data_IF_140424997567
#
_entry.id   IF_140424997567
#
_cell.length_a   1.000
_cell.length_b   1.000
_cell.length_c   1.000
_cell.angle_alpha   90.00
_cell.angle_beta   90.00
_cell.angle_gamma   90.00
#
_symmetry.space_group_name_H-M   'P 1'
#
loop_
_entity.id
_entity.type
_entity.pdbx_description
1 polymer ?
#
# COMPACT_ATOMS: atom_id res chain seq x y z
N UNK A 1 16.24 -32.89 -27.73
CA UNK A 1 16.51 -32.03 -29.21
C UNK A 1 16.18 -30.49 -28.00
N UNK A 2 16.67 -29.12 -28.63
CA UNK A 2 16.29 -28.38 -28.59
C UNK A 2 15.78 -27.49 -29.34
N UNK A 3 14.12 -26.89 -28.94
CA UNK A 3 13.73 -26.40 -30.10
C UNK A 3 14.72 -24.57 -30.69
N UNK A 4 15.12 -25.00 -31.52
CA UNK A 4 15.93 -24.12 -32.30
C UNK A 4 14.91 -22.89 -33.02
N UNK A 5 14.22 -21.99 -32.77
CA UNK A 5 13.15 -20.98 -33.27
C UNK A 5 14.20 -19.87 -33.24
N UNK A 6 14.46 -19.81 -34.74
CA UNK A 6 15.09 -18.68 -35.53
C UNK A 6 13.56 -17.39 -35.70
N UNK A 7 14.23 -16.52 -34.42
CA UNK A 7 13.47 -15.37 -34.33
C UNK A 7 13.42 -14.88 -35.64
N UNK A 8 14.11 -14.72 -36.85
CA UNK A 8 13.84 -13.91 -38.14
C UNK A 8 12.58 -14.43 -39.13
N UNK A 9 12.16 -15.99 -38.58
CA UNK A 9 11.56 -16.28 -39.25
C UNK A 9 9.54 -15.87 -38.60
N UNK A 10 10.01 -15.06 -37.64
CA UNK A 10 8.56 -14.82 -36.71
C UNK A 10 8.48 -13.29 -36.85
N UNK A 11 9.00 -12.69 -37.89
CA UNK A 11 8.51 -11.05 -37.77
C UNK A 11 7.49 -10.17 -36.73
N UNK A 12 8.40 -9.91 -35.95
CA UNK A 12 7.52 -9.09 -34.93
C UNK A 12 6.72 -7.68 -35.74
N UNK A 13 5.66 -7.43 -35.04
CA UNK A 13 5.04 -6.16 -35.60
C UNK A 13 5.67 -5.09 -35.12
N UNK A 14 6.43 -3.94 -35.90
CA UNK A 14 7.02 -2.74 -35.30
C UNK A 14 6.38 -2.20 -34.57
N UNK A 15 6.72 -1.92 -33.24
CA UNK A 15 5.77 -0.71 -32.87
C UNK A 15 6.00 0.12 -32.60
N UNK A 16 5.01 1.27 -32.57
CA UNK A 16 5.25 2.76 -33.13
C UNK A 16 4.89 3.32 -32.12
N UNK A 17 5.68 4.01 -32.05
CA UNK A 17 5.94 5.28 -30.66
C UNK A 17 6.07 6.59 -30.87
N UNK A 18 5.20 7.44 -30.21
CA UNK A 18 5.25 9.27 -30.61
C UNK A 18 6.84 9.70 -30.08
N UNK A 19 7.33 8.87 -29.05
CA UNK A 19 8.82 9.67 -28.73
C UNK A 19 9.59 8.57 -29.45
N UNK A 20 10.26 8.77 -30.53
CA UNK A 20 11.15 7.71 -31.11
C UNK A 20 12.65 8.34 -30.66
N UNK A 21 12.44 9.64 -30.19
CA UNK A 21 14.31 9.83 -29.36
C UNK A 21 14.78 9.14 -28.26
N UNK A 22 13.30 9.07 -27.43
CA UNK A 22 13.44 9.52 -26.01
C UNK A 22 13.74 7.34 -26.07
N UNK A 23 13.10 6.70 -26.67
CA UNK A 23 13.13 5.59 -26.61
C UNK A 23 14.31 4.87 -27.41
N UNK A 24 14.98 5.64 -28.66
CA UNK A 24 16.34 5.18 -29.29
C UNK A 24 17.37 5.81 -28.00
N UNK A 25 17.30 6.53 -27.12
CA UNK A 25 18.20 7.07 -25.84
C UNK A 25 17.91 6.00 -25.31
N UNK A 26 16.92 5.58 -24.94
CA UNK A 26 17.26 4.56 -23.72
C UNK A 26 17.71 2.98 -24.72
N UNK A 27 17.85 2.50 -25.62
CA UNK A 27 17.81 1.39 -26.60
C UNK A 27 19.32 1.61 -26.61
N UNK A 28 20.21 2.80 -26.91
CA UNK A 28 21.78 3.50 -27.16
C UNK A 28 22.33 2.85 -25.48
N UNK A 29 21.30 3.10 -24.42
CA UNK A 29 22.11 2.20 -23.71
C UNK A 29 22.74 1.18 -23.16
N UNK A 30 21.94 0.16 -24.04
CA UNK A 30 22.46 -1.56 -23.85
C UNK A 30 22.75 -1.92 -25.24
N UNK A 31 22.99 -1.10 -26.54
CA UNK A 31 23.31 -1.05 -27.77
C UNK A 31 25.02 -1.57 -27.27
N UNK A 32 25.43 -2.75 -27.58
CA UNK A 32 26.93 -2.73 -27.96
C UNK A 32 27.92 -2.04 -28.73
N UNK A 33 27.11 -1.92 -29.83
CA UNK A 33 27.28 -1.28 -31.01
C UNK A 33 27.42 0.11 -30.94
N UNK A 34 26.79 0.97 -29.79
CA UNK A 34 26.72 2.20 -29.26
C UNK A 34 28.25 2.98 -28.79
N UNK A 35 28.75 3.69 -29.11
CA UNK A 35 30.12 4.16 -28.46
C UNK A 35 29.85 5.01 -27.40
N UNK A 36 30.59 4.96 -26.01
CA UNK A 36 30.78 6.34 -25.11
C UNK A 36 30.68 7.88 -25.97
N UNK A 37 31.41 7.74 -27.12
CA UNK A 37 31.30 8.93 -27.69
C UNK A 37 29.92 9.46 -28.14
N UNK A 38 28.82 8.43 -28.40
CA UNK A 38 27.88 8.35 -28.92
C UNK A 38 26.85 9.28 -28.11
N UNK A 39 27.06 8.45 -27.19
CA UNK A 39 25.95 8.36 -25.83
C UNK A 39 26.62 9.76 -24.99
N UNK A 40 27.58 10.24 -25.30
CA UNK A 40 28.02 11.93 -25.09
C UNK A 40 27.15 12.67 -26.02
N UNK A 41 26.46 12.63 -26.90
CA UNK A 41 26.12 13.39 -27.78
C UNK A 41 24.36 13.64 -27.03
N UNK A 42 23.65 12.79 -26.24
CA UNK A 42 22.80 12.77 -26.04
C UNK A 42 22.78 13.98 -24.46
N UNK A 43 22.22 15.05 -24.48
CA UNK A 43 21.88 16.25 -23.37
C UNK A 43 21.36 15.41 -22.48
N UNK A 44 22.08 14.93 -22.28
CA UNK A 44 21.87 14.27 -20.39
C UNK A 44 22.27 15.53 -19.43
N UNK A 45 21.47 15.41 -18.35
CA UNK A 45 21.76 16.32 -17.49
C UNK A 45 23.18 15.86 -16.74
N UNK A 46 24.20 16.72 -16.22
CA UNK A 46 25.58 16.47 -16.49
C UNK A 46 25.21 15.66 -14.54
N UNK A 47 24.91 15.49 -13.70
CA UNK A 47 24.52 14.96 -12.73
C UNK A 47 24.19 13.41 -13.20
N UNK A 48 24.03 12.83 -14.51
CA UNK A 48 23.40 11.90 -14.69
C UNK A 48 25.07 11.18 -15.32
N UNK A 49 25.41 12.16 -16.19
CA UNK A 49 26.18 11.55 -17.53
C UNK A 49 27.49 10.85 -16.80
N UNK A 50 28.35 10.95 -15.59
CA UNK A 50 28.91 10.33 -15.01
C UNK A 50 28.33 8.71 -14.71
N UNK A 51 26.89 8.58 -14.52
CA UNK A 51 26.42 7.25 -14.22
C UNK A 51 26.45 6.33 -15.80
N UNK A 52 26.85 4.69 -15.01
CA UNK A 52 27.11 3.79 -15.80
C UNK A 52 25.46 3.36 -16.39
N UNK A 53 25.71 3.60 -17.76
CA UNK A 53 24.22 3.49 -18.52
C UNK A 53 23.38 2.35 -18.14
N UNK A 54 24.02 1.32 -17.93
CA UNK A 54 23.72 -0.01 -17.46
C UNK A 54 22.48 0.28 -16.37
N UNK A 55 23.14 1.05 -15.56
CA UNK A 55 22.35 1.62 -13.87
C UNK A 55 20.83 2.23 -14.67
N UNK A 56 21.17 3.53 -15.54
CA UNK A 56 20.65 4.09 -16.02
C UNK A 56 19.43 3.24 -17.02
N UNK A 57 19.75 2.58 -18.00
CA UNK A 57 18.28 1.68 -18.78
C UNK A 57 17.63 0.76 -17.54
N UNK A 58 18.10 0.11 -16.67
CA UNK A 58 17.60 -0.65 -15.60
C UNK A 58 16.81 -0.33 -15.19
N UNK A 59 17.02 1.51 -13.87
CA UNK A 59 16.53 2.50 -13.80
C UNK A 59 15.09 2.60 -14.49
N UNK A 60 15.27 2.90 -15.61
CA UNK A 60 13.97 3.08 -16.70
C UNK A 60 13.48 2.16 -16.69
N UNK A 61 14.14 0.68 -17.23
CA UNK A 61 12.87 0.23 -17.28
C UNK A 61 11.73 -0.27 -16.11
N UNK A 62 12.42 0.09 -14.96
CA UNK A 62 11.56 0.08 -13.42
C UNK A 62 10.63 1.07 -13.32
N UNK A 63 11.21 2.37 -13.80
CA UNK A 63 10.05 3.19 -13.96
C UNK A 63 8.89 3.09 -14.85
N UNK A 64 9.39 2.22 -16.35
CA UNK A 64 8.38 2.00 -17.00
C UNK A 64 7.28 0.65 -16.46
N UNK A 65 7.82 -0.10 -15.70
CA UNK A 65 7.33 -1.04 -15.37
C UNK A 65 5.92 -0.53 -14.43
N UNK A 66 6.67 0.50 -13.56
CA UNK A 66 5.59 1.39 -13.10
C UNK A 66 4.37 1.97 -13.34
N UNK A 67 4.79 2.70 -14.68
CA UNK A 67 3.79 3.01 -15.69
C UNK A 67 3.15 1.85 -16.40
N UNK A 68 3.25 1.18 -16.67
CA UNK A 68 2.51 -0.42 -17.29
C UNK A 68 1.52 -0.68 -15.75
N UNK A 69 1.75 -0.80 -14.53
CA UNK A 69 0.97 -1.48 -13.61
C UNK A 69 0.06 -0.09 -13.58
N UNK A 70 0.49 0.88 -13.30
CA UNK A 70 -0.54 2.49 -12.86
C UNK A 70 -1.52 2.39 -14.59
N UNK A 71 -0.96 1.73 -15.56
CA UNK A 71 -1.72 1.85 -16.52
C UNK A 71 -2.81 0.59 -17.06
N UNK A 72 -2.57 -0.35 -16.17
CA UNK A 72 -3.42 -1.10 -15.53
C UNK A 72 -2.82 -2.26 -17.08
N UNK A 73 -1.70 -2.41 -17.75
CA UNK A 73 -0.90 -3.21 -18.68
C UNK A 73 0.00 -4.58 -18.65
N UNK A 74 0.66 -4.52 -17.05
CA UNK A 74 0.82 -5.70 -16.01
C UNK A 74 -0.28 -6.98 -15.63
N UNK A 75 0.20 -7.55 -15.91
CA UNK A 75 -0.43 -9.00 -15.72
C UNK A 75 -0.30 -9.82 -14.44
N UNK A 76 -0.73 -10.58 -13.72
CA UNK A 76 -0.19 -10.61 -12.27
C UNK A 76 0.81 -10.69 -11.83
N UNK A 77 1.31 -10.07 -10.68
CA UNK A 77 2.94 -10.00 -9.57
C UNK A 77 2.88 -11.00 -9.17
N UNK A 78 3.91 -12.06 -9.96
CA UNK A 78 4.86 -13.36 -9.42
C UNK A 78 5.65 -12.45 -8.97
N UNK A 79 6.06 -13.62 -7.42
CA UNK A 79 6.22 -13.66 -6.24
C UNK A 79 7.58 -12.35 -6.51
N UNK A 80 8.10 -12.92 -8.01
CA UNK A 80 9.53 -12.38 -8.70
C UNK A 80 10.02 -11.26 -8.95
N UNK A 81 9.55 -10.06 -8.97
CA UNK A 81 9.66 -9.04 -9.76
C UNK A 81 10.69 -9.06 -10.66
N UNK A 82 11.88 -9.74 -11.06
CA UNK A 82 12.36 -10.33 -12.01
C UNK A 82 12.35 -10.75 -13.03
N UNK A 83 10.71 -11.36 -12.85
CA UNK A 83 9.81 -11.97 -13.72
C UNK A 83 8.56 -11.24 -13.81
N UNK A 84 8.63 -10.44 -13.60
CA UNK A 84 7.37 -9.22 -13.65
C UNK A 84 7.59 -8.38 -15.06
N UNK A 85 6.77 -8.61 -15.64
CA UNK A 85 6.63 -8.43 -17.15
C UNK A 85 6.94 -7.46 -18.03
N UNK A 86 7.33 -8.02 -19.83
CA UNK A 86 7.39 -7.08 -20.55
C UNK A 86 7.03 -5.64 -19.65
N UNK A 87 8.30 -4.73 -20.76
CA UNK A 87 7.74 -3.23 -20.22
C UNK A 87 7.74 -2.70 -21.94
N UNK A 88 6.35 -2.17 -21.99
CA UNK A 88 5.52 -1.75 -23.42
C UNK A 88 6.83 -0.13 -23.87
N UNK A 89 7.15 -0.57 -24.97
CA UNK A 89 7.98 0.55 -25.43
C UNK A 89 7.36 1.83 -24.93
N UNK A 90 5.99 2.16 -24.84
CA UNK A 90 5.43 3.34 -24.61
C UNK A 90 5.72 3.76 -23.40
N UNK A 91 5.81 2.70 -22.34
CA UNK A 91 6.10 3.24 -20.75
C UNK A 91 7.61 3.31 -21.14
N UNK A 92 8.62 2.45 -21.76
CA UNK A 92 10.06 2.43 -21.60
C UNK A 92 10.56 4.19 -22.77
N UNK A 93 9.96 4.51 -23.38
CA UNK A 93 9.64 5.82 -24.61
C UNK A 93 9.58 6.83 -22.88
N UNK A 94 8.66 6.99 -22.09
CA UNK A 94 7.92 8.01 -21.61
C UNK A 94 8.72 8.02 -20.34
N UNK A 95 9.68 6.87 -19.72
CA UNK A 95 10.59 6.83 -18.68
C UNK A 95 11.92 7.64 -19.11
N UNK A 96 12.68 7.07 -20.25
CA UNK A 96 13.35 7.94 -21.01
C UNK A 96 13.38 9.12 -21.77
N UNK A 97 12.42 9.55 -21.61
CA UNK A 97 11.99 11.16 -21.81
C UNK A 97 11.88 12.01 -20.75
N UNK A 98 11.88 11.41 -19.45
CA UNK A 98 11.33 11.88 -18.39
C UNK A 98 13.07 11.78 -17.89
N UNK A 99 14.08 11.31 -17.85
CA UNK A 99 15.08 11.21 -17.92
C UNK A 99 15.91 12.31 -18.75
N UNK A 100 15.51 12.10 -20.07
CA UNK A 100 16.21 13.52 -20.72
C UNK A 100 15.97 15.12 -20.48
N UNK A 101 14.37 15.00 -19.94
CA UNK A 101 14.20 16.44 -19.53
C UNK A 101 14.40 16.65 -17.48
N UNK A 102 15.55 15.70 -17.18
CA UNK A 102 15.44 15.99 -16.35
C UNK A 102 16.43 17.69 -15.52
N UNK A 103 15.50 18.11 -13.84
CA UNK A 103 14.83 17.36 -12.92
C UNK A 103 13.81 17.19 -13.07
N UNK A 104 13.41 18.30 -13.83
CA UNK A 104 11.96 18.79 -14.08
C UNK A 104 11.03 17.26 -14.21
N UNK A 105 11.14 16.91 -15.59
CA UNK A 105 10.07 16.14 -16.32
C UNK A 105 10.34 14.88 -15.33
N UNK A 106 11.62 14.60 -14.63
CA UNK A 106 11.40 13.56 -13.82
C UNK A 106 10.63 13.27 -12.63
N UNK A 107 10.93 14.75 -11.88
CA UNK A 107 9.92 15.20 -10.86
C UNK A 107 8.51 15.04 -11.13
N UNK A 108 8.03 15.21 -12.26
CA UNK A 108 6.71 14.97 -12.60
C UNK A 108 5.95 14.14 -12.71
N UNK A 109 6.69 12.88 -13.39
CA UNK A 109 6.60 11.65 -13.98
C UNK A 109 6.33 10.93 -12.27
N UNK A 110 7.52 11.33 -11.55
CA UNK A 110 7.62 10.44 -10.18
C UNK A 110 6.34 11.21 -9.44
N UNK A 111 6.16 12.37 -9.44
CA UNK A 111 4.80 12.85 -8.59
C UNK A 111 3.41 11.93 -9.12
N UNK A 112 3.51 11.66 -10.21
CA UNK A 112 2.57 10.66 -11.27
C UNK A 112 2.19 9.49 -10.64
N UNK A 113 3.76 9.02 -10.17
CA UNK A 113 3.82 7.56 -9.67
C UNK A 113 3.79 7.04 -8.43
N UNK A 114 3.61 8.02 -7.33
CA UNK A 114 3.83 8.05 -6.04
C UNK A 114 3.04 7.40 -5.21
N UNK A 115 1.60 7.67 -5.97
CA UNK A 115 0.60 6.81 -5.57
C UNK A 115 0.18 5.54 -5.91
N UNK A 116 1.14 4.87 -6.92
CA UNK A 116 1.07 3.58 -7.84
C UNK A 116 1.88 2.94 -7.28
N UNK A 117 1.69 2.27 -5.97
CA UNK A 117 2.69 0.58 -5.58
C UNK A 117 2.00 -0.72 -5.83
N UNK A 118 3.35 -0.70 -6.09
CA UNK A 118 3.69 -2.36 -7.00
C UNK A 118 4.25 -2.84 -6.55
N UNK A 119 4.84 -2.84 -5.23
CA UNK A 119 6.35 -3.19 -4.78
C UNK A 119 5.68 -4.15 -3.09
N UNK A 120 6.33 -5.34 -3.33
CA UNK A 120 5.90 -6.17 -1.91
C UNK A 120 6.48 -6.08 -1.18
N UNK A 121 7.83 -5.10 -0.88
CA UNK A 121 8.82 -5.97 -0.40
C UNK A 121 9.76 -4.76 0.79
N UNK A 122 8.82 -3.72 0.98
CA UNK A 122 9.47 -2.52 1.85
C UNK A 122 8.13 -2.49 2.76
N UNK A 123 9.10 -2.44 3.90
CA UNK A 123 8.19 -1.75 5.19
C UNK A 123 7.86 -0.52 5.47
N UNK A 124 8.28 0.38 4.43
CA UNK A 124 8.12 1.97 4.58
C UNK A 124 6.81 2.23 3.34
N UNK A 125 6.00 2.06 3.30
CA UNK A 125 4.70 2.19 2.60
C UNK A 125 4.52 3.66 2.48
N UNK A 126 4.97 4.36 2.81
CA UNK A 126 4.73 6.04 2.46
C UNK A 126 6.69 6.21 1.97
N UNK A 127 7.23 5.45 1.55
CA UNK A 127 8.96 5.69 0.26
C UNK A 127 7.80 5.56 -0.86
N UNK A 128 8.27 6.19 -1.80
CA UNK A 128 8.46 7.05 -2.78
C UNK A 128 9.11 5.60 -3.39
N UNK A 129 8.03 4.72 -4.14
CA UNK A 129 8.07 3.39 -4.86
C UNK A 129 9.31 3.27 -5.47
N UNK A 130 9.81 4.18 -6.25
CA UNK A 130 11.14 3.89 -7.21
C UNK A 130 12.17 4.60 -6.24
N UNK A 131 11.92 4.81 -5.20
CA UNK A 131 13.22 4.93 -3.76
C UNK A 131 13.68 3.59 -3.61
N UNK A 132 12.26 2.56 -3.45
CA UNK A 132 12.50 1.64 -3.15
C UNK A 132 13.31 0.93 -3.70
N UNK A 133 13.18 1.07 -4.77
CA UNK A 133 14.20 0.37 -5.85
C UNK A 133 15.48 0.07 -6.08
N UNK A 134 16.01 1.76 -5.36
CA UNK A 134 16.75 2.25 -5.66
C UNK A 134 18.26 1.82 -4.21
N UNK A 135 17.02 0.86 -3.38
CA UNK A 135 18.35 0.01 -2.54
C UNK A 135 18.82 -0.78 -3.15
N UNK A 136 18.41 -1.12 -4.27
CA UNK A 136 18.68 -1.95 -4.67
C UNK A 136 20.78 -1.95 -4.42
N UNK A 137 21.47 -3.45 -4.30
CA UNK A 137 23.12 -3.09 -4.32
C UNK A 137 23.22 -2.99 -5.69
N UNK A 138 22.53 -3.10 -6.85
CA UNK A 138 23.14 -2.88 -8.71
C UNK A 138 23.43 -1.33 -8.33
N UNK A 139 22.77 -0.70 -8.00
CA UNK A 139 22.73 1.00 -7.94
C UNK A 139 24.19 1.26 -7.40
N UNK A 140 24.85 2.27 -7.96
CA UNK A 140 26.03 2.68 -7.29
C UNK A 140 25.79 3.96 -6.09
N UNK A 141 26.93 4.44 -5.39
CA UNK A 141 26.29 4.94 -4.61
C UNK A 141 25.87 6.46 -4.73
N UNK A 142 26.67 7.11 -5.53
CA UNK A 142 26.40 8.58 -6.60
C UNK A 142 24.89 8.43 -7.44
N UNK A 143 24.89 7.71 -8.00
CA UNK A 143 23.14 7.10 -8.71
C UNK A 143 22.20 7.58 -7.89
N UNK A 144 22.37 6.55 -6.92
CA UNK A 144 21.56 6.46 -5.61
C UNK A 144 21.23 7.49 -4.91
N UNK A 145 22.22 8.83 -4.61
CA UNK A 145 22.17 9.68 -4.35
C UNK A 145 21.57 10.97 -5.14
N UNK A 146 21.78 11.20 -6.57
CA UNK A 146 21.03 11.93 -6.86
C UNK A 146 19.76 11.55 -7.30
N UNK A 147 19.30 10.20 -7.49
CA UNK A 147 17.84 10.17 -7.60
C UNK A 147 17.05 10.20 -6.51
N UNK A 148 17.26 9.96 -4.93
CA UNK A 148 16.96 10.02 -3.91
C UNK A 148 16.86 11.67 -3.87
N UNK A 149 17.52 12.29 -4.68
CA UNK A 149 17.22 14.05 -3.88
C UNK A 149 16.79 14.98 -4.95
N UNK A 150 16.11 14.21 -6.03
CA UNK A 150 15.33 14.56 -7.16
C UNK A 150 13.87 14.07 -6.29
N UNK A 151 13.75 12.87 -6.26
CA UNK A 151 12.44 12.30 -5.43
C UNK A 151 12.19 13.28 -4.37
N UNK A 152 13.02 13.19 -3.64
CA UNK A 152 13.29 14.77 -2.46
C UNK A 152 12.58 16.39 -2.60
N UNK A 153 12.72 16.77 -4.01
CA UNK A 153 12.32 17.62 -4.53
C UNK A 153 10.82 17.72 -4.84
N UNK A 154 10.41 16.66 -5.53
CA UNK A 154 9.10 15.66 -5.94
C UNK A 154 8.26 15.93 -4.42
N UNK A 155 8.40 15.30 -3.08
CA UNK A 155 8.05 14.67 -2.31
C UNK A 155 7.86 16.86 -1.64
N UNK A 156 8.86 17.87 -1.67
CA UNK A 156 8.83 18.80 -1.72
C UNK A 156 7.85 19.98 -1.98
N UNK A 157 7.77 19.95 -3.50
CA UNK A 157 6.48 19.97 -4.17
C UNK A 157 5.21 19.96 -4.11
N UNK A 158 4.58 19.32 -3.31
CA UNK A 158 3.45 18.94 -2.49
C UNK A 158 3.36 20.29 -1.73
N UNK A 159 2.09 21.36 -2.23
CA UNK A 159 2.02 22.48 -1.71
C UNK A 159 1.52 22.00 -0.18
N UNK A 160 3.08 21.75 0.57
CA UNK A 160 2.91 21.61 2.61
C UNK A 160 2.03 23.05 2.64
N UNK A 161 1.26 23.24 3.33
CA UNK A 161 0.29 24.32 3.59
C UNK A 161 1.47 25.15 4.42
N UNK A 162 2.05 26.05 3.75
CA UNK A 162 2.59 27.69 3.80
C UNK A 162 2.07 27.71 5.51
N UNK A 163 2.46 27.53 6.37
CA UNK A 163 2.06 28.17 7.82
C UNK A 163 2.20 29.53 7.21
N UNK A 164 0.81 30.32 7.63
CA UNK A 164 1.09 32.20 7.36
C UNK A 164 2.79 32.61 7.79
N UNK A 165 3.47 32.77 6.86
CA UNK A 165 4.69 33.94 7.12
C UNK A 165 4.35 34.76 7.80
N UNK A 166 4.42 34.59 9.49
CA UNK A 166 3.91 35.53 10.45
C UNK A 166 4.32 37.42 10.21
N UNK A 167 5.04 37.77 9.21
CA UNK A 167 5.97 38.32 8.56
C UNK A 167 5.09 39.41 7.48
N UNK A 168 3.78 39.14 6.98
CA UNK A 168 2.85 39.56 5.85
C UNK A 168 1.87 40.02 5.96
N UNK A 169 1.65 41.26 6.49
CA UNK A 169 -0.07 41.67 7.01
C UNK A 169 -0.60 41.98 5.97
N UNK A 170 -1.06 41.40 5.16
CA UNK A 170 -2.29 41.02 3.84
C UNK A 170 -3.03 40.07 4.68
N UNK A 171 -3.99 40.52 4.28
CA UNK A 171 -5.36 39.90 5.10
C UNK A 171 -5.29 38.28 4.25
N UNK A 172 -5.33 37.80 4.99
CA UNK A 172 -5.47 35.59 4.09
C UNK A 172 -6.37 36.02 5.11
N UNK A 173 -7.28 35.31 3.35
CA UNK A 173 -8.63 35.14 3.83
C UNK A 173 -8.98 33.58 4.57
N UNK A 174 -9.70 34.26 5.96
CA UNK A 174 -9.45 33.42 6.94
C UNK A 174 -10.30 31.51 6.97
N UNK A 175 -10.78 31.80 6.27
CA UNK A 175 -11.83 30.67 5.94
C UNK A 175 -12.08 29.30 4.68
N UNK A 176 -10.78 28.93 4.76
CA UNK A 176 -10.77 27.93 3.89
C UNK A 176 -9.87 26.63 5.26
N UNK A 177 -11.15 26.34 5.59
CA UNK A 177 -11.11 24.78 6.30
C UNK A 177 -10.42 23.67 5.45
N UNK A 178 -9.44 23.24 5.81
CA UNK A 178 -8.42 22.20 4.83
C UNK A 178 -9.30 21.70 4.51
N UNK A 179 -9.28 20.66 3.53
CA UNK A 179 -10.31 19.80 3.32
C UNK A 179 -9.35 18.39 3.97
N UNK A 180 -10.15 17.32 3.70
CA UNK A 180 -9.68 15.77 4.36
C UNK A 180 -8.36 15.44 2.91
N UNK A 181 -8.63 15.57 2.29
CA UNK A 181 -7.20 15.41 1.42
C UNK A 181 -5.92 16.42 1.69
N UNK A 182 -6.58 17.47 2.12
CA UNK A 182 -5.02 18.28 2.57
C UNK A 182 -4.53 17.54 3.80
N UNK A 183 -5.21 17.35 4.38
CA UNK A 183 -4.63 16.57 5.43
C UNK A 183 -4.08 15.22 5.70
N UNK A 184 -4.85 14.37 5.08
CA UNK A 184 -3.94 13.56 4.41
C UNK A 184 -2.63 13.52 3.70
N UNK A 185 -2.61 14.97 3.23
CA UNK A 185 -0.98 15.31 2.46
C UNK A 185 -0.47 15.41 3.69
N UNK A 186 -1.04 16.21 4.13
CA UNK A 186 -0.04 16.78 5.72
C UNK A 186 0.29 15.94 6.14
N UNK A 187 -0.32 15.27 6.69
CA UNK A 187 -0.12 13.85 7.89
C UNK A 187 0.99 12.93 6.98
N UNK A 188 0.82 12.65 5.34
CA UNK A 188 1.80 11.54 5.16
C UNK A 188 3.05 12.21 4.97
N UNK A 189 3.22 13.66 4.70
CA UNK A 189 4.67 13.89 5.26
C UNK A 189 4.85 14.52 6.60
N UNK A 190 4.07 14.61 7.38
CA UNK A 190 4.60 14.90 9.08
C UNK A 190 5.49 13.35 9.56
N UNK A 191 6.50 13.61 10.10
CA UNK A 191 7.44 12.68 10.72
C UNK A 191 7.22 12.33 12.21
N UNK A 192 6.01 13.02 12.74
CA UNK A 192 5.77 12.25 14.28
C UNK A 192 4.55 11.28 13.78
N UNK A 193 3.90 11.53 12.70
CA UNK A 193 2.64 11.32 12.46
C UNK A 193 3.11 9.76 11.72
N UNK A 194 4.31 9.76 10.95
CA UNK A 194 5.01 8.29 10.58
C UNK A 194 5.74 7.43 11.57
N UNK A 195 6.30 8.11 12.39
CA UNK A 195 6.50 7.47 13.62
C UNK A 195 5.40 6.89 14.22
N UNK A 196 3.99 7.71 14.85
CA UNK A 196 2.73 6.36 15.52
C UNK A 196 2.15 6.12 14.27
N UNK A 197 2.33 5.55 13.02
CA UNK A 197 1.98 4.71 12.26
C UNK A 197 2.96 3.96 12.76
N UNK A 198 4.73 3.64 12.61
CA UNK A 198 5.52 2.53 12.64
C UNK A 198 5.26 2.17 14.80
N UNK A 199 5.00 2.73 15.28
CA UNK A 199 4.41 2.53 16.40
C UNK A 199 3.31 1.47 17.10
N UNK A 200 2.01 2.12 16.24
CA UNK A 200 0.57 1.44 16.26
C UNK A 200 0.29 0.85 15.25
N UNK A 201 0.98 0.44 14.64
CA UNK A 201 0.78 -0.58 12.99
C UNK A 201 -0.80 0.47 12.32
N UNK A 202 -1.35 1.29 12.57
CA UNK A 202 -2.48 1.86 12.49
C UNK A 202 -2.07 2.66 10.88
N UNK A 203 -2.48 2.31 9.66
CA UNK A 203 -2.06 2.99 8.74
C UNK A 203 -2.56 4.78 8.25
N UNK A 204 -1.87 5.59 7.72
CA UNK A 204 -2.67 6.81 8.18
C UNK A 204 -3.61 7.46 8.29
N UNK A 205 -4.78 6.96 7.27
CA UNK A 205 -5.91 7.35 7.03
C UNK A 205 -6.79 7.11 8.30
N UNK A 206 -6.59 6.17 8.64
CA UNK A 206 -6.90 5.51 10.02
C UNK A 206 -6.41 6.59 11.37
N UNK A 207 -5.64 6.68 11.50
CA UNK A 207 -4.86 7.57 12.49
C UNK A 207 -5.38 8.70 12.27
N UNK A 208 -6.03 9.46 10.98
CA UNK A 208 -6.49 10.38 10.91
C UNK A 208 -7.87 10.40 11.25
N UNK A 209 -8.48 9.32 11.44
CA UNK A 209 -9.58 9.03 11.75
C UNK A 209 -9.88 9.58 13.33
N UNK A 210 -9.23 8.24 14.10
CA UNK A 210 -8.93 8.36 15.16
C UNK A 210 -8.52 10.12 15.71
N UNK A 211 -8.04 10.71 15.24
CA UNK A 211 -7.70 12.47 15.52
C UNK A 211 -8.78 13.01 15.22
N UNK A 212 -9.70 13.01 14.12
CA UNK A 212 -10.74 13.59 13.70
C UNK A 212 -12.00 13.18 14.27
N UNK A 213 -12.24 11.83 15.29
CA UNK A 213 -13.36 11.81 16.03
C UNK A 213 -12.82 12.02 17.41
N UNK A 214 -11.91 13.46 17.93
CA UNK A 214 -11.62 13.78 19.11
C UNK A 214 -11.35 12.73 19.97
N UNK A 215 -10.89 11.72 19.77
CA UNK A 215 -10.64 10.73 20.96
C UNK A 215 -8.96 10.10 21.04
N UNK A 216 -8.28 10.70 19.97
CA UNK A 216 -6.58 10.48 20.06
C UNK A 216 -6.37 11.71 20.05
N UNK A 217 -4.84 11.89 20.68
CA UNK A 217 -3.81 12.85 20.11
C UNK A 217 -3.41 12.55 19.41
N UNK A 218 -3.04 14.19 18.05
CA UNK A 218 -2.33 13.95 17.39
C UNK A 218 -0.88 14.50 17.74
N UNK A 219 0.07 13.63 17.44
CA UNK A 219 1.72 13.52 17.32
C UNK A 219 2.01 15.14 17.25
N UNK A 220 1.25 15.50 15.70
CA UNK A 220 2.06 16.63 15.55
C UNK A 220 1.51 18.20 15.60
N UNK A 221 1.95 18.70 16.01
CA UNK A 221 2.17 19.83 17.11
C UNK A 221 1.03 21.14 16.47
N UNK A 222 1.21 21.08 14.62
CA UNK A 222 0.54 21.91 13.43
C UNK A 222 -0.66 21.72 13.50
N UNK A 223 -0.74 19.77 12.87
CA UNK A 223 -2.45 19.15 12.58
C UNK A 223 -3.17 18.89 14.11
N UNK A 224 -2.19 19.07 15.36
CA UNK A 224 -3.52 18.80 16.93
C UNK A 224 -3.96 20.16 16.89
N UNK A 225 -3.74 21.20 16.21
CA UNK A 225 -4.46 22.82 16.23
C UNK A 225 -5.49 22.53 15.09
N UNK A 226 -5.89 21.23 14.54
CA UNK A 226 -7.16 21.69 13.81
C UNK A 226 -7.75 20.50 13.90
N UNK A 227 -7.49 19.67 15.01
CA UNK A 227 -7.79 19.07 16.04
C UNK A 227 -8.75 19.22 17.64
N UNK A 228 -9.76 19.00 17.98
CA UNK A 228 -9.88 19.09 19.17
C UNK A 228 -9.35 18.52 20.35
N UNK A 229 -9.21 18.94 21.65
CA UNK A 229 -8.47 18.60 22.65
C UNK A 229 -8.86 16.71 22.77
N UNK A 230 -7.89 15.75 23.03
CA UNK A 230 -8.13 14.64 22.83
C UNK A 230 -8.13 14.08 24.01
N UNK A 231 -9.06 12.91 24.19
CA UNK A 231 -9.30 12.25 25.39
C UNK A 231 -8.33 11.18 25.53
N UNK A 232 -7.87 10.63 25.01
CA UNK A 232 -6.52 9.70 24.80
C UNK A 232 -5.34 9.73 24.17
N UNK A 233 -4.57 8.87 24.71
CA UNK A 233 -3.40 9.11 23.93
C UNK A 233 -2.77 7.44 23.51
N UNK A 234 -2.53 7.05 22.35
CA UNK A 234 -1.91 5.92 22.15
C UNK A 234 -1.18 5.00 22.67
N UNK A 235 -0.17 6.10 23.46
CA UNK A 235 0.93 5.41 24.40
C UNK A 235 0.67 4.76 25.83
N UNK A 236 -1.11 5.16 26.41
CA UNK A 236 -1.54 4.99 27.22
C UNK A 236 -2.23 3.65 27.63
N UNK A 237 -2.44 2.99 25.89
CA UNK A 237 -2.73 1.63 25.81
C UNK A 237 -1.49 0.53 26.02
N UNK A 238 -1.65 0.33 27.52
CA UNK A 238 -1.23 -0.67 27.82
C UNK A 238 -1.55 -2.13 28.43
N UNK A 239 -1.38 -3.20 27.54
CA UNK A 239 -1.70 -4.62 27.92
C UNK A 239 -1.47 -5.41 28.81
N UNK A 240 -1.67 -5.33 29.70
CA UNK A 240 -1.44 -5.17 31.24
C UNK A 240 -1.06 -7.41 31.31
N UNK A 241 -1.70 -8.25 30.42
CA UNK A 241 -1.18 -9.24 30.69
C UNK A 241 -1.30 -10.28 29.47
N UNK A 242 0.09 -10.90 30.07
CA UNK A 242 0.81 -12.01 29.03
C UNK A 242 0.10 -12.93 29.04
N UNK A 243 -0.25 -14.14 27.60
CA UNK A 243 -0.84 -15.03 27.28
C UNK A 243 0.13 -15.93 27.29
N UNK A 244 -0.30 -17.23 27.34
CA UNK A 244 0.68 -18.27 26.96
C UNK A 244 -0.01 -19.17 26.30
N UNK A 245 -1.48 -19.08 25.91
CA UNK A 245 -2.57 -19.69 25.58
C UNK A 245 -2.29 -20.15 24.05
N UNK A 246 -2.73 -21.47 23.53
CA UNK A 246 -2.74 -21.77 22.30
C UNK A 246 -3.57 -20.90 21.55
N UNK A 247 -4.80 -20.92 21.82
CA UNK A 247 -6.09 -19.94 21.37
C UNK A 247 -5.86 -18.02 21.69
N UNK A 248 -4.73 -17.79 20.55
CA UNK A 248 -5.00 -16.34 20.29
C UNK A 248 -4.45 -16.04 19.16
N UNK A 249 -5.54 -14.56 19.02
CA UNK A 249 -5.66 -14.00 17.86
C UNK A 249 -5.09 -12.96 17.19
N UNK A 250 -4.41 -12.80 16.77
CA UNK A 250 -3.56 -11.20 16.67
C UNK A 250 -5.00 -10.29 16.35
N UNK A 251 -5.25 -8.84 17.08
CA UNK A 251 -6.03 -7.68 17.16
C UNK A 251 -6.58 -7.34 15.85
N UNK A 252 -5.86 -7.37 15.06
CA UNK A 252 -5.80 -7.24 13.59
C UNK A 252 -6.77 -8.42 12.82
N UNK A 253 -6.11 -9.71 13.44
CA UNK A 253 -7.33 -10.64 12.49
C UNK A 253 -8.48 -10.91 13.58
N UNK A 254 -8.87 -10.37 14.06
CA UNK A 254 -10.02 -10.68 15.35
C UNK A 254 -10.51 -9.49 14.44
N UNK A 255 -10.83 -8.11 14.66
CA UNK A 255 -11.02 -7.09 13.68
C UNK A 255 -11.45 -7.51 12.19
N UNK A 256 -10.60 -7.79 11.77
CA UNK A 256 -10.93 -8.78 10.35
C UNK A 256 -11.64 -9.95 10.50
N UNK A 257 -12.29 -10.13 11.17
CA UNK A 257 -12.91 -11.49 11.19
C UNK A 257 -14.40 -11.50 11.68
N UNK A 258 -14.26 -10.11 12.54
CA UNK A 258 -15.42 -9.60 13.60
C UNK A 258 -16.75 -9.03 12.43
N UNK A 259 -15.67 -7.97 11.34
CA UNK A 259 -16.27 -6.72 11.17
C UNK A 259 -16.15 -6.67 9.65
N UNK A 260 -17.60 -6.87 9.00
CA UNK A 260 -18.03 -7.32 7.34
C UNK A 260 -18.73 -5.60 7.12
N UNK A 261 -18.68 -4.48 7.83
CA UNK A 261 -19.66 -3.39 8.04
C UNK A 261 -19.13 -2.45 6.92
N UNK A 262 -19.89 -1.45 6.83
CA UNK A 262 -18.97 -0.02 5.60
C UNK A 262 -18.63 0.82 6.66
N UNK A 263 -17.25 1.20 6.27
CA UNK A 263 -16.74 2.42 7.27
C UNK A 263 -15.71 1.91 8.08
N UNK A 264 -14.77 2.57 8.33
CA UNK A 264 -13.63 2.34 9.06
C UNK A 264 -14.08 1.76 11.00
N UNK A 265 -13.38 0.35 10.97
CA UNK A 265 -13.86 0.14 12.72
C UNK A 265 -13.16 0.54 13.66
N UNK A 266 -11.82 0.99 12.94
CA UNK A 266 -10.67 0.96 14.07
C UNK A 266 -10.55 2.34 14.64
N UNK A 267 -11.30 3.07 14.39
CA UNK A 267 -11.17 4.31 16.11
C UNK A 267 -12.15 4.11 17.04
N UNK A 268 -13.45 3.27 16.73
CA UNK A 268 -14.51 2.73 18.05
C UNK A 268 -13.36 1.30 18.53
N UNK A 269 -12.74 0.93 17.84
CA UNK A 269 -11.81 -0.53 18.59
C UNK A 269 -10.65 0.23 19.48
N UNK A 270 -10.00 0.75 18.76
CA UNK A 270 -8.71 1.42 19.97
C UNK A 270 -9.71 2.38 20.66
N UNK A 271 -10.54 3.47 20.71
CA UNK A 271 -10.88 3.65 21.65
C UNK A 271 -11.73 2.89 22.93
N UNK A 272 -12.84 1.97 22.22
CA UNK A 272 -13.05 0.71 23.21
C UNK A 272 -11.87 -0.16 24.45
N UNK A 273 -10.52 -0.49 23.24
CA UNK A 273 -9.46 -0.61 24.21
C UNK A 273 -9.21 0.44 25.14
N UNK A 274 -9.07 1.70 24.55
CA UNK A 274 -8.70 2.41 25.40
C UNK A 274 -9.22 2.71 26.97
N UNK A 275 -10.55 1.94 27.12
CA UNK A 275 -11.91 2.44 27.73
C UNK A 275 -11.74 1.00 28.63
N UNK A 276 -10.56 0.15 28.29
CA UNK A 276 -10.67 -0.81 29.19
C UNK A 276 -11.99 -1.72 28.74
N UNK A 277 -12.78 -1.50 28.00
CA UNK A 277 -14.16 -2.49 27.36
C UNK A 277 -13.77 -3.68 26.56
N UNK A 278 -12.55 -3.68 25.72
CA UNK A 278 -12.24 -4.72 24.84
C UNK A 278 -11.16 -5.25 25.69
N UNK A 279 -11.03 -6.33 25.86
CA UNK A 279 -9.73 -7.37 26.70
C UNK A 279 -8.49 -7.51 25.94
N UNK A 280 -7.30 -7.32 25.35
CA UNK A 280 -6.11 -7.37 25.14
C UNK A 280 -5.16 -8.13 25.79
N UNK A 281 -4.48 -8.81 25.48
CA UNK A 281 -3.02 -9.65 25.78
C UNK A 281 -2.10 -9.47 24.74
N UNK A 282 -0.77 -9.10 25.45
CA UNK A 282 0.60 -8.84 25.24
C UNK A 282 0.41 -10.10 24.37
N UNK A 283 1.14 -10.10 23.25
CA UNK A 283 1.71 -10.68 22.05
C UNK A 283 3.65 -10.44 22.18
N UNK A 284 4.10 -11.50 21.53
CA UNK A 284 5.53 -11.35 21.94
C UNK A 284 6.07 -10.06 21.30
N UNK A 285 7.21 -10.30 20.80
CA UNK A 285 8.11 -8.66 20.62
C UNK A 285 7.95 -8.71 18.94
N UNK A 286 6.96 -8.25 18.52
CA UNK A 286 6.53 -7.48 17.43
C UNK A 286 6.95 -5.77 17.83
N UNK A 287 6.84 -5.19 17.06
CA UNK A 287 7.63 -4.08 17.11
C UNK A 287 6.41 -3.04 16.83
N UNK A 288 4.83 -3.44 16.47
CA UNK A 288 3.63 -1.93 16.98
C UNK A 288 2.66 -2.82 17.05
N UNK A 289 1.99 -1.73 17.78
CA UNK A 289 1.32 -2.13 18.98
C UNK A 289 -0.07 -2.92 18.46
N UNK A 290 -0.86 -3.45 17.23
CA UNK A 290 -1.25 -4.00 16.53
C UNK A 290 -0.87 -5.28 16.43
N UNK A 291 0.43 -5.35 16.01
CA UNK A 291 0.29 -6.80 15.80
C UNK A 291 1.08 -7.40 17.18
N UNK A 292 1.57 -6.50 18.25
CA UNK A 292 1.89 -7.40 19.66
C UNK A 292 0.71 -7.52 20.24
N UNK A 293 -0.22 -7.04 20.02
CA UNK A 293 -1.11 -7.68 21.07
C UNK A 293 -2.44 -8.71 20.13
N UNK A 294 -2.92 -8.94 21.30
CA UNK A 294 -3.73 -10.38 20.66
C UNK A 294 -4.97 -10.37 21.70
N UNK A 295 -5.92 -11.53 21.58
CA UNK A 295 -7.39 -11.31 21.94
C UNK A 295 -7.09 -13.34 22.25
N UNK A 296 -7.95 -13.24 23.38
CA UNK A 296 -7.86 -14.92 24.12
C UNK A 296 -9.89 -15.11 24.36
N UNK A 297 -9.96 -13.64 24.80
CA UNK A 297 -11.56 -13.79 25.19
C UNK A 297 -12.51 -13.11 24.10
N UNK A 298 -13.11 -14.01 23.18
CA UNK A 298 -14.12 -13.43 21.74
C UNK A 298 -15.35 -13.18 22.63
N UNK A 299 -15.64 -12.71 23.84
CA UNK A 299 -17.29 -12.99 23.81
C UNK A 299 -17.64 -11.06 24.16
N UNK A 300 -16.48 -10.76 24.37
CA UNK A 300 -16.35 -9.09 24.48
C UNK A 300 -16.54 -8.92 23.80
N UNK A 301 -15.76 -9.12 22.27
CA UNK A 301 -15.59 -8.60 21.40
C UNK A 301 -16.64 -8.48 20.45
N UNK A 302 -16.82 -10.22 20.72
CA UNK A 302 -18.45 -10.84 19.55
C UNK A 302 -19.59 -9.37 20.27
N UNK A 303 -20.14 -9.20 21.27
CA UNK A 303 -20.93 -8.38 21.84
C UNK A 303 -20.45 -7.03 21.47
N UNK A 304 -19.47 -6.87 21.33
CA UNK A 304 -18.63 -5.22 20.60
C UNK A 304 -19.82 -5.13 19.88
N UNK A 305 -19.05 -5.46 18.31
CA UNK A 305 -19.61 -5.88 17.01
C UNK A 305 -20.86 -6.17 16.94
N UNK A 306 -21.49 -6.55 17.40
CA UNK A 306 -23.24 -7.01 17.46
C UNK A 306 -23.93 -5.58 18.07
N UNK A 307 -23.50 -5.28 18.86
CA UNK A 307 -24.58 -3.87 19.75
C UNK A 307 -23.73 -2.79 18.90
N UNK A 308 -22.78 -2.60 18.78
CA UNK A 308 -22.38 -1.05 17.91
C UNK A 308 -22.43 -1.00 16.76
N UNK A 309 -22.64 0.51 16.53
CA UNK A 309 -22.32 0.49 14.72
C UNK A 309 -20.93 0.91 14.85
N UNK A 310 -20.27 -0.19 14.66
CA UNK A 310 -18.65 -0.07 14.11
C UNK A 310 -18.42 0.78 12.89
N UNK A 311 -17.84 1.47 12.59
CA UNK A 311 -17.74 1.95 10.91
C UNK A 311 -18.01 3.70 10.71
N UNK A 312 -17.05 4.33 10.87
CA UNK A 312 -17.50 5.45 10.57
C UNK A 312 -17.28 5.83 8.91
N UNK A 313 -18.70 6.24 8.42
CA UNK A 313 -19.36 6.13 7.23
C UNK A 313 -18.18 7.55 6.76
N UNK A 314 -16.95 7.44 5.52
CA UNK A 314 -16.72 8.81 4.86
C UNK A 314 -15.94 8.43 3.91
N UNK A 315 -16.65 8.86 2.81
CA UNK A 315 -15.79 9.44 2.15
C UNK A 315 -14.22 9.54 1.88
N UNK A 316 -13.97 8.95 2.49
CA UNK A 316 -12.02 8.60 2.65
C UNK A 316 -11.38 9.12 1.88
N UNK A 317 -9.88 9.55 1.65
CA UNK A 317 -9.17 9.69 0.30
C UNK A 317 -8.85 8.81 0.03
N UNK A 318 -8.55 8.52 -0.83
CA UNK A 318 -7.85 7.12 -2.18
C UNK A 318 -6.78 6.74 -0.89
N UNK A 319 -7.04 5.41 -1.09
CA UNK A 319 -6.19 4.86 -0.07
C UNK A 319 -4.94 4.14 -1.04
N UNK A 320 -3.59 3.89 -0.77
CA UNK A 320 -2.99 2.53 -1.23
C UNK A 320 -2.84 1.02 -1.10
N UNK A 321 -1.71 0.63 -1.89
CA UNK A 321 -2.27 -0.94 -1.63
C UNK A 321 -1.65 -1.33 -0.20
N UNK A 322 -0.73 -0.82 0.46
CA UNK A 322 -0.46 -0.89 1.87
C UNK A 322 -1.46 -0.81 2.72
N UNK A 323 -2.41 0.43 2.95
CA UNK A 323 -3.25 0.55 3.42
C UNK A 323 -4.84 -0.34 3.42
N UNK A 324 -4.47 -0.81 2.22
CA UNK A 324 -5.65 -1.48 1.51
C UNK A 324 -5.49 -3.07 2.49
N UNK A 325 -4.07 -3.66 2.17
CA UNK A 325 -3.63 -4.76 2.64
C UNK A 325 -3.97 -4.88 4.26
N UNK A 326 -3.90 -3.44 5.33
CA UNK A 326 -4.26 -3.54 6.77
C UNK A 326 -5.18 -4.09 6.67
N UNK A 327 -6.52 -2.96 5.94
CA UNK A 327 -7.86 -3.24 5.73
C UNK A 327 -8.63 -4.69 5.61
N UNK A 328 -8.22 -5.11 4.32
CA UNK A 328 -8.36 -6.37 4.28
C UNK A 328 -7.74 -7.71 4.85
N UNK A 329 -6.99 -7.52 5.81
CA UNK A 329 -5.68 -8.55 6.12
C UNK A 329 -5.03 -9.63 5.06
N UNK A 330 -4.65 -8.93 4.10
CA UNK A 330 -3.94 -9.31 3.27
C UNK A 330 -2.66 -8.97 3.55
N UNK A 331 -1.79 -9.99 2.86
CA UNK A 331 -0.35 -9.33 2.38
C UNK A 331 -0.59 -8.55 1.47
N UNK A 332 0.92 -7.61 1.01
CA UNK A 332 1.23 -6.82 -0.10
C UNK A 332 0.79 -7.50 -1.61
N UNK A 333 1.90 -8.65 -1.36
CA UNK A 333 1.28 -9.79 -2.79
C UNK A 333 0.08 -9.89 -3.06
N UNK A 334 -0.84 -10.14 -2.11
CA UNK A 334 -2.40 -10.78 -2.52
C UNK A 334 -3.00 -9.17 -2.68
N UNK A 335 -2.74 -7.90 -2.35
CA UNK A 335 -3.13 -6.65 -3.08
C UNK A 335 -2.87 -6.44 -4.04
N UNK A 336 -1.47 -7.23 -4.72
CA UNK A 336 -1.31 -6.78 -5.55
C UNK A 336 -1.50 -7.96 -7.03
N UNK A 337 -1.95 -9.26 -6.18
CA UNK A 337 -2.87 -9.62 -7.04
C UNK A 337 -3.92 -9.58 -7.25
N UNK A 338 -4.74 -9.03 -6.43
CA UNK A 338 -6.29 -8.47 -6.61
C UNK A 338 -6.33 -7.58 -7.36
N UNK A 339 -5.42 -6.88 -7.61
CA UNK A 339 -5.11 -5.14 -8.08
C UNK A 339 -5.14 -6.24 -10.36
N UNK A 340 -3.96 -7.12 -9.71
CA UNK A 340 -3.36 -7.37 -11.15
C UNK A 340 -5.10 -8.44 -11.93
N UNK A 341 -5.75 -9.18 -10.62
CA UNK A 341 -6.73 -9.96 -11.17
C UNK A 341 -8.26 -8.75 -11.49
N UNK A 342 -7.78 -7.29 -11.50
CA UNK A 342 -9.18 -6.67 -11.37
C UNK A 342 -9.93 -6.53 -10.41
N UNK A 343 -9.88 -7.61 -9.30
CA UNK A 343 -10.78 -7.34 -8.02
C UNK A 343 -10.66 -6.09 -7.44
N UNK A 344 -9.65 -5.40 -7.24
CA UNK A 344 -9.37 -3.77 -6.73
C UNK A 344 -8.72 -3.43 -8.05
N UNK A 345 -9.22 -1.72 -7.89
CA UNK A 345 -8.58 -0.85 -8.91
C UNK A 345 -7.41 -0.51 -8.63
N UNK A 346 -6.55 -0.45 -10.02
CA UNK A 346 -4.73 0.12 -9.31
C UNK A 346 -5.28 1.36 -9.38
N UNK A 347 -3.77 1.71 -8.31
CA UNK A 347 -3.55 3.21 -8.47
C UNK A 347 -3.88 3.69 -7.08
N UNK A 348 -4.86 4.79 -7.10
CA UNK A 348 -5.69 5.18 -6.04
C UNK A 348 -6.75 4.64 -6.11
N UNK A 349 -6.93 3.98 -4.61
CA UNK A 349 -7.90 2.75 -4.33
C UNK A 349 -8.89 3.36 -3.63
N UNK A 350 -10.27 3.63 -3.99
CA UNK A 350 -11.45 4.36 -2.87
C UNK A 350 -11.39 3.20 -1.87
N UNK A 351 -11.68 4.12 -0.97
CA UNK A 351 -11.86 2.80 0.22
C UNK A 351 -13.06 2.12 0.44
N UNK A 352 -13.96 2.79 -0.21
CA UNK A 352 -15.65 2.31 -0.37
C UNK A 352 -15.33 1.00 -1.03
N UNK A 353 -14.67 0.86 -2.30
CA UNK A 353 -14.02 -0.53 -2.85
C UNK A 353 -13.55 -1.36 -2.08
N UNK A 354 -12.56 -1.27 -1.28
CA UNK A 354 -11.84 -2.32 0.03
C UNK A 354 -12.75 -2.37 0.69
N UNK A 355 -14.14 -1.43 1.50
CA UNK A 355 -15.24 -2.11 1.79
C UNK A 355 -16.30 -2.92 1.21
N UNK A 356 -16.45 -3.05 -0.08
CA UNK A 356 -17.16 -3.17 -0.97
C UNK A 356 -16.78 -5.13 -1.32
N UNK A 357 -15.61 -4.97 -1.49
CA UNK A 357 -14.74 -6.07 -1.84
C UNK A 357 -14.44 -6.71 -0.28
N UNK A 358 -14.91 -6.32 0.79
CA UNK A 358 -14.97 -7.16 1.69
C UNK A 358 -15.91 -7.86 2.13
N UNK A 359 -16.97 -7.14 1.69
CA UNK A 359 -18.46 -7.92 1.75
C UNK A 359 -18.91 -8.82 1.07
N UNK A 360 -18.35 -8.89 -0.52
CA UNK A 360 -18.47 -9.79 -1.02
C UNK A 360 -17.52 -10.85 -1.27
N UNK A 361 -16.38 -10.66 -0.39
CA UNK A 361 -15.24 -12.10 -0.54
C UNK A 361 -14.96 -12.16 0.82
N UNK A 362 -14.14 -13.17 0.80
CA UNK A 362 -13.46 -13.90 2.17
C UNK A 362 -12.48 -14.29 1.72
N UNK A 363 -11.91 -14.53 2.72
CA UNK A 363 -10.68 -15.21 2.96
C UNK A 363 -10.19 -16.63 3.45
N UNK A 364 -9.22 -17.57 3.30
CA UNK A 364 -9.19 -18.82 4.09
C UNK A 364 -8.88 -18.76 5.72
N UNK A 365 -8.06 -17.08 5.61
CA UNK A 365 -7.58 -17.07 6.61
C UNK A 365 -8.68 -16.33 7.90
N UNK A 366 -9.49 -15.45 6.80
CA UNK A 366 -10.72 -14.95 7.81
C UNK A 366 -11.58 -16.30 8.77
N UNK A 367 -11.36 -17.02 7.74
CA UNK A 367 -12.86 -18.25 7.66
C UNK A 367 -12.03 -19.02 9.35
N UNK A 368 -10.61 -19.32 9.08
CA UNK A 368 -10.44 -19.73 10.10
C UNK A 368 -10.42 -19.30 11.51
N UNK A 369 -9.77 -17.69 11.32
CA UNK A 369 -10.10 -17.29 12.49
C UNK A 369 -11.84 -17.11 13.14
N UNK A 370 -12.57 -16.86 12.78
CA UNK A 370 -14.02 -17.01 12.83
C UNK A 370 -13.88 -18.80 13.23
N UNK A 371 -13.75 -19.40 12.47
CA UNK A 371 -13.41 -21.29 13.04
C UNK A 371 -13.42 -21.31 14.60
N UNK A 372 -12.23 -20.60 15.23
CA UNK A 372 -11.00 -20.42 16.08
C UNK A 372 -11.76 -19.73 16.67
N UNK A 373 -12.59 -18.52 16.95
CA UNK A 373 -13.85 -17.95 17.74
C UNK A 373 -14.58 -18.90 17.82
N UNK A 374 -15.49 -19.95 17.74
CA UNK A 374 -16.71 -20.96 17.52
C UNK A 374 -16.04 -21.76 18.52
N UNK A 375 -14.78 -22.11 19.05
CA UNK A 375 -14.04 -23.65 18.93
C UNK A 375 -13.51 -24.15 18.25
N UNK A 376 -13.43 -24.62 17.11
CA UNK A 376 -12.92 -24.84 15.71
C UNK A 376 -11.40 -24.05 15.16
N UNK A 377 -10.07 -24.97 15.77
CA UNK A 377 -8.96 -25.10 15.38
C UNK A 377 -9.11 -25.67 13.69
N UNK A 378 -8.85 -24.73 13.01
CA UNK A 378 -8.42 -25.24 11.56
C UNK A 378 -7.32 -24.06 11.03
N UNK A 379 -6.22 -24.33 9.93
CA UNK A 379 -5.12 -24.22 9.72
C UNK A 379 -5.56 -23.29 7.95
N UNK A 380 -5.60 -22.16 7.76
CA UNK A 380 -6.09 -21.49 6.37
C UNK A 380 -6.29 -22.29 5.17
N UNK A 381 -4.57 -23.02 4.92
CA UNK A 381 -4.57 -23.99 4.00
C UNK A 381 -5.94 -25.24 4.15
N UNK A 382 -5.65 -25.68 5.40
CA UNK A 382 -6.88 -26.57 5.26
C UNK A 382 -8.44 -26.33 4.98
N UNK A 383 -8.50 -25.08 5.41
CA UNK A 383 -9.82 -24.14 4.61
C UNK A 383 -10.11 -24.38 3.34
N UNK A 384 -8.63 -23.97 2.68
CA UNK A 384 -8.83 -23.83 1.53
C UNK A 384 -9.02 -24.98 0.74
N UNK A 385 -8.14 -26.07 1.66
CA UNK A 385 -8.79 -27.37 0.63
C UNK A 385 -10.07 -28.02 0.88
N UNK A 386 -11.04 -28.05 2.18
CA UNK A 386 -11.86 -28.24 2.63
C UNK A 386 -13.77 -27.84 1.70
N UNK A 387 -12.80 -25.87 1.30
CA UNK A 387 -13.46 -25.41 0.09
C UNK A 387 -13.54 -26.07 -1.16
N UNK A 388 -12.00 -26.35 -1.62
CA UNK A 388 -11.93 -26.87 -2.91
C UNK A 388 -12.76 -28.21 -3.04
N UNK A 389 -12.73 -28.77 -1.76
CA UNK A 389 -12.86 -30.94 -2.35
C UNK A 389 -15.00 -30.11 -2.28
N UNK A 390 -15.43 -29.25 -2.06
CA UNK A 390 -16.92 -29.14 -1.71
C UNK A 390 -17.10 -28.43 -3.23
N UNK A 391 -15.85 -28.42 -4.42
CA UNK A 391 -16.22 -27.28 -5.61
C UNK A 391 -16.50 -25.64 -5.52
N UNK A 392 -16.03 -25.15 -4.17
CA UNK A 392 -16.13 -23.82 -3.76
C UNK A 392 -14.84 -23.40 -4.27
N UNK A 393 -14.54 -22.59 -5.86
CA UNK A 393 -12.61 -22.81 -6.01
C UNK A 393 -12.59 -21.02 -5.98
N UNK A 394 -11.52 -21.20 -5.50
CA UNK A 394 -11.15 -19.32 -5.80
C UNK A 394 -11.58 -18.59 -7.27
N UNK A 395 -12.10 -17.07 -6.85
CA UNK A 395 -12.65 -16.44 -7.79
C UNK A 395 -11.49 -16.07 -8.78
N UNK A 396 -10.22 -16.30 -8.67
CA UNK A 396 -8.80 -16.86 -9.46
C UNK A 396 -8.20 -17.11 -8.38
N UNK A 397 -7.59 -18.30 -8.68
CA UNK A 397 -6.33 -18.64 -8.86
C UNK A 397 -5.39 -18.30 -7.84
N UNK A 398 -5.00 -17.35 -8.42
CA UNK A 398 -3.46 -17.18 -7.62
C UNK A 398 -3.91 -15.57 -6.89
N UNK A 399 -5.42 -15.48 -6.32
CA UNK A 399 -5.61 -14.66 -5.29
C UNK A 399 -6.39 -15.32 -3.77
N UNK A 400 -6.81 -16.65 -3.93
CA UNK A 400 -7.47 -17.71 -3.13
C UNK A 400 -8.41 -16.80 -1.77
N UNK A 401 -9.34 -16.10 -3.01
CA UNK A 401 -10.28 -15.36 -2.30
C UNK A 401 -11.72 -15.83 -2.63
N UNK A 402 -13.14 -16.18 -1.91
CA UNK A 402 -13.99 -16.98 -2.66
C UNK A 402 -15.26 -16.12 -2.04
N UNK A 403 -16.47 -16.18 -3.33
CA UNK A 403 -17.42 -15.59 -2.72
C UNK A 403 -17.72 -15.64 -0.78
N UNK A 404 -18.26 -14.84 -0.58
CA UNK A 404 -18.36 -14.98 1.06
C UNK A 404 -19.89 -15.52 1.01
N UNK A 405 -20.85 -15.14 0.55
CA UNK A 405 -22.10 -15.75 0.54
C UNK A 405 -22.08 -17.30 0.50
N UNK A 406 -21.50 -17.63 -0.67
CA UNK A 406 -20.83 -18.88 -0.99
C UNK A 406 -20.80 -19.69 0.41
N UNK A 407 -19.80 -19.52 0.73
CA UNK A 407 -18.86 -19.72 1.88
C UNK A 407 -19.55 -19.74 3.66
N UNK A 408 -20.20 -18.84 3.51
CA UNK A 408 -21.01 -18.47 4.74
C UNK A 408 -22.37 -19.43 4.88
N UNK A 409 -22.83 -19.70 3.81
CA UNK A 409 -23.99 -20.70 3.07
C UNK A 409 -23.36 -22.49 3.70
N UNK A 410 -22.12 -22.42 2.74
CA UNK A 410 -21.80 -23.67 3.33
C UNK A 410 -21.10 -24.41 4.81
N UNK A 411 -20.42 -23.49 5.35
CA UNK A 411 -20.21 -23.78 6.94
C UNK A 411 -21.45 -23.59 7.56
N UNK A 412 -22.21 -22.39 7.31
CA UNK A 412 -23.65 -22.36 7.99
C UNK A 412 -23.35 -22.03 9.19
N UNK A 413 -23.74 -23.13 10.12
CA UNK A 413 -24.09 -22.50 12.04
C UNK A 413 -22.46 -22.75 12.73
N UNK A 414 -21.20 -23.30 11.80
CA UNK A 414 -19.92 -23.62 12.17
C UNK A 414 -19.46 -21.68 11.80
N UNK A 415 -19.99 -20.91 10.78
CA UNK A 415 -19.63 -19.65 11.36
C UNK A 415 -20.24 -18.61 11.82
N UNK A 416 -22.21 -19.06 11.69
CA UNK A 416 -23.13 -17.79 12.59
C UNK A 416 -22.87 -17.65 14.00
N UNK A 417 -22.39 -18.31 14.97
CA UNK A 417 -22.02 -17.74 15.99
C UNK A 417 -21.54 -16.16 16.11
N UNK A 418 -22.47 -15.40 15.31
CA UNK A 418 -22.38 -14.13 15.48
C UNK A 418 -23.65 -12.97 15.54
#
# INVERSE_FOLDING_TARGET
MRPVVDLREFPQERAQFEDEEALRFATDLVNPETSLADLAKWNINPALRDTDPGHLFEFMAQVARAIDFRDGRCGVLESNFSSVGEVSAQALSRSARAILGWPDAFVELAESLKDTWFFPRTKDFYSHPLRVRLASPFYGKGFRKHLTGALKLSEKSTPILKGPKENSGAAIAQDAQPTWDDNFRFARASKPVRRQVEQTGLPINTLLLCYSQKRFECPDTIMRRLFEPALHAFATINPTRRTRGRYVLSLRDIVAALYSGAGNPWPSVVEAIAQDRLPVVKLSQQPCFIDSVGVVDFKPWKKFFRENSVGCDQDGPPIIGGEAGFHLNCSIVQISNLVAARLLPAGKMPILEVWAFRRSYVSPKEIACRLLMNGEFARPNIVGAELNEAGIKPIVDSVYVRSRVIVEEFYGERLRQF
#
